data_IF_123450812807
#
_entry.id   IF_123450812807
#
_cell.length_a   1.000
_cell.length_b   1.000
_cell.length_c   1.000
_cell.angle_alpha   90.00
_cell.angle_beta   90.00
_cell.angle_gamma   90.00
#
_symmetry.space_group_name_H-M   'P 1'
#
loop_
_entity.id
_entity.type
_entity.pdbx_description
1 polymer ?
#
# COMPACT_ATOMS: atom_id res chain seq x y z
N UNK A 1 -36.86 -16.63 -6.81
CA UNK A 1 -35.48 -16.68 -6.84
C UNK A 1 -35.13 -15.97 -8.00
N UNK A 2 -34.97 -14.43 -7.53
CA UNK A 2 -34.97 -12.88 -8.81
C UNK A 2 -33.36 -13.47 -9.71
N UNK A 3 -33.11 -13.66 -8.69
CA UNK A 3 -31.27 -14.16 -8.92
C UNK A 3 -31.39 -15.24 -9.77
N UNK A 4 -31.62 -16.37 -9.60
CA UNK A 4 -31.42 -17.44 -10.39
C UNK A 4 -32.14 -17.37 -12.10
N UNK A 5 -33.75 -16.68 -11.16
CA UNK A 5 -34.33 -16.58 -13.07
C UNK A 5 -33.55 -15.68 -13.93
N UNK A 6 -33.18 -14.24 -13.44
CA UNK A 6 -31.88 -13.75 -14.15
C UNK A 6 -31.28 -14.49 -15.00
N UNK A 7 -30.62 -14.93 -13.74
CA UNK A 7 -29.20 -15.91 -14.68
C UNK A 7 -29.37 -16.94 -15.66
N UNK A 8 -30.65 -17.62 -15.53
CA UNK A 8 -31.52 -18.53 -16.01
C UNK A 8 -31.75 -17.76 -17.36
N UNK A 9 -32.16 -16.65 -17.53
CA UNK A 9 -31.88 -15.75 -18.90
C UNK A 9 -31.03 -15.32 -19.45
N UNK A 10 -30.13 -15.52 -19.18
CA UNK A 10 -28.94 -14.73 -19.30
C UNK A 10 -28.58 -13.29 -19.31
N UNK A 11 -29.48 -12.64 -18.12
CA UNK A 11 -29.37 -11.18 -17.95
C UNK A 11 -28.78 -11.13 -16.53
N UNK A 12 -27.60 -10.07 -16.77
CA UNK A 12 -26.77 -9.59 -15.83
C UNK A 12 -27.37 -9.48 -14.64
N UNK A 13 -27.07 -9.49 -12.94
CA UNK A 13 -27.95 -9.17 -12.07
C UNK A 13 -26.57 -8.99 -11.21
N UNK A 14 -27.50 -7.79 -10.67
CA UNK A 14 -26.25 -7.49 -9.28
C UNK A 14 -26.11 -8.33 -8.26
N UNK A 15 -24.66 -8.77 -7.81
CA UNK A 15 -23.92 -9.59 -6.79
C UNK A 15 -24.03 -11.10 -7.42
N UNK A 16 -24.04 -11.75 -9.10
CA UNK A 16 -24.74 -12.80 -9.62
C UNK A 16 -22.89 -13.21 -9.25
N UNK A 17 -21.55 -12.49 -9.44
CA UNK A 17 -20.62 -12.85 -8.99
C UNK A 17 -20.45 -13.55 -7.82
N UNK A 18 -21.37 -13.51 -6.64
CA UNK A 18 -21.04 -14.27 -5.38
C UNK A 18 -21.47 -15.61 -6.11
N UNK A 19 -22.31 -15.90 -7.24
CA UNK A 19 -22.31 -17.71 -7.65
C UNK A 19 -21.30 -17.74 -8.73
N UNK A 20 -20.04 -16.77 -8.65
CA UNK A 20 -18.50 -17.87 -9.38
C UNK A 20 -18.61 -19.30 -8.91
N UNK A 21 -18.80 -19.58 -8.24
CA UNK A 21 -18.01 -21.39 -7.97
C UNK A 21 -19.27 -22.00 -8.62
N UNK A 22 -19.99 -21.62 -9.15
CA UNK A 22 -21.47 -22.82 -9.41
C UNK A 22 -21.25 -22.69 -11.41
N UNK A 23 -21.03 -21.58 -11.55
CA UNK A 23 -20.64 -21.55 -13.08
C UNK A 23 -19.21 -22.17 -13.91
N UNK A 24 -18.54 -23.00 -12.93
CA UNK A 24 -16.98 -23.47 -13.30
C UNK A 24 -17.30 -25.02 -12.12
N UNK A 25 -16.38 -25.93 -12.89
CA UNK A 25 -16.33 -27.40 -12.24
C UNK A 25 -15.25 -26.76 -10.88
N UNK A 26 -14.10 -25.57 -10.99
CA UNK A 26 -13.23 -25.52 -10.53
C UNK A 26 -12.64 -24.44 -10.29
N UNK A 27 -12.70 -23.57 -9.33
CA UNK A 27 -12.10 -22.51 -9.75
C UNK A 27 -10.91 -22.21 -8.74
N UNK A 28 -9.84 -21.33 -9.45
CA UNK A 28 -8.08 -21.62 -9.42
C UNK A 28 -7.73 -20.12 -8.57
N UNK A 29 -6.61 -20.42 -8.16
CA UNK A 29 -5.81 -19.29 -7.72
C UNK A 29 -5.07 -18.91 -8.24
N UNK A 30 -4.35 -17.72 -7.92
CA UNK A 30 -2.88 -17.22 -8.20
C UNK A 30 -2.29 -18.30 -8.50
N UNK A 31 -1.78 -19.12 -7.36
CA UNK A 31 -0.95 -20.07 -7.25
C UNK A 31 -1.17 -21.00 -8.05
N UNK A 32 -1.80 -21.48 -8.70
CA UNK A 32 -2.24 -22.40 -9.72
C UNK A 32 -1.50 -22.12 -11.46
N UNK A 33 -1.33 -20.19 -11.53
CA UNK A 33 -1.00 -19.95 -12.23
C UNK A 33 0.41 -19.73 -12.65
N UNK A 34 0.90 -19.54 -11.34
CA UNK A 34 2.72 -19.57 -10.98
C UNK A 34 3.31 -20.71 -10.19
N UNK A 35 3.50 -21.85 -10.60
CA UNK A 35 3.53 -22.59 -9.41
C UNK A 35 4.90 -22.68 -9.06
N UNK A 36 5.54 -22.63 -9.31
CA UNK A 36 6.87 -22.46 -8.99
C UNK A 36 7.39 -21.12 -8.65
N UNK A 37 6.57 -19.81 -8.35
CA UNK A 37 7.20 -18.86 -7.40
C UNK A 37 6.96 -18.67 -6.64
N UNK A 38 8.29 -18.14 -5.45
CA UNK A 38 8.04 -17.57 -4.14
C UNK A 38 7.29 -16.92 -3.99
N UNK A 39 6.65 -17.42 -2.57
CA UNK A 39 5.33 -16.80 -2.10
C UNK A 39 6.25 -15.83 -0.95
N UNK A 40 6.18 -14.27 -0.89
CA UNK A 40 6.48 -13.20 0.05
C UNK A 40 5.37 -12.73 0.69
N UNK A 41 5.37 -12.77 1.97
CA UNK A 41 4.06 -12.61 3.42
C UNK A 41 4.99 -11.30 4.30
N UNK A 42 4.39 -10.12 3.83
CA UNK A 42 4.65 -9.28 4.57
C UNK A 42 3.76 -9.14 6.45
N UNK A 43 4.90 -8.47 6.87
CA UNK A 43 4.93 -8.65 8.47
C UNK A 43 3.47 -9.11 8.80
N UNK A 44 2.20 -8.10 8.34
CA UNK A 44 1.03 -8.29 8.91
C UNK A 44 -0.17 -9.51 7.98
N UNK A 45 0.65 -10.05 7.38
CA UNK A 45 0.26 -10.54 6.09
C UNK A 45 -0.93 -11.44 6.65
N UNK A 46 -0.48 -12.64 7.84
CA UNK A 46 -1.52 -13.50 8.56
C UNK A 46 -2.71 -13.26 9.43
N UNK A 47 -2.42 -11.83 9.76
CA UNK A 47 -2.69 -11.12 10.74
C UNK A 47 -4.43 -11.07 9.94
N UNK A 48 -3.92 -9.62 9.27
CA UNK A 48 -4.31 -9.29 8.02
C UNK A 48 -5.67 -10.81 7.55
N UNK A 49 -5.18 -11.50 6.88
CA UNK A 49 -5.49 -12.50 6.70
C UNK A 49 -6.90 -13.50 7.44
N UNK A 50 -6.16 -13.47 8.49
CA UNK A 50 -7.22 -14.03 9.70
C UNK A 50 -8.33 -13.30 9.90
N UNK A 51 -8.34 -11.91 10.41
CA UNK A 51 -9.15 -10.93 10.42
C UNK A 51 -10.61 -10.74 9.26
N UNK A 52 -9.53 -10.88 7.77
CA UNK A 52 -10.70 -10.78 6.59
C UNK A 52 -11.54 -11.96 6.25
N UNK A 53 -11.17 -13.15 6.70
CA UNK A 53 -11.37 -14.15 7.26
C UNK A 53 -12.74 -13.94 8.02
N UNK A 54 -12.11 -14.13 9.16
CA UNK A 54 -13.51 -13.70 10.17
C UNK A 54 -14.70 -12.98 9.69
N UNK A 55 -14.39 -11.59 9.31
CA UNK A 55 -15.28 -10.59 8.46
C UNK A 55 -15.66 -11.56 7.63
N UNK A 56 -15.57 -12.39 6.36
CA UNK A 56 -15.85 -13.19 5.51
C UNK A 56 -17.11 -14.14 6.14
N UNK A 57 -16.66 -14.61 7.01
CA UNK A 57 -18.01 -16.16 7.55
C UNK A 57 -19.00 -15.05 8.41
N UNK A 58 -18.67 -13.53 9.03
CA UNK A 58 -19.59 -13.23 9.92
C UNK A 58 -20.61 -12.69 8.86
N UNK A 59 -20.37 -12.03 7.69
CA UNK A 59 -21.15 -11.89 6.52
C UNK A 59 -21.52 -12.61 5.66
N UNK A 60 -21.45 -13.62 5.80
CA UNK A 60 -22.29 -14.74 5.07
C UNK A 60 -22.88 -15.47 6.23
N UNK A 61 -22.71 -15.43 7.72
CA UNK A 61 -23.48 -16.06 8.48
C UNK A 61 -24.60 -15.00 8.61
N UNK A 62 -24.55 -13.56 8.98
CA UNK A 62 -25.95 -12.67 8.70
C UNK A 62 -26.28 -12.67 7.46
N UNK A 63 -26.10 -13.18 6.28
CA UNK A 63 -27.06 -13.75 5.29
C UNK A 63 -27.71 -14.70 5.53
N UNK A 64 -27.01 -15.64 5.64
CA UNK A 64 -27.70 -16.81 6.18
C UNK A 64 -29.15 -16.64 6.85
N UNK A 65 -28.59 -16.07 8.13
CA UNK A 65 -29.94 -15.66 8.99
C UNK A 65 -30.73 -14.74 8.59
N UNK A 66 -30.30 -14.07 8.15
CA UNK A 66 -31.40 -12.94 7.05
C UNK A 66 -32.74 -13.95 6.17
N UNK A 67 -31.75 -14.54 5.24
CA UNK A 67 -32.85 -15.30 4.10
C UNK A 67 -33.13 -16.25 5.29
N UNK A 68 -33.39 -16.92 6.69
CA UNK A 68 -33.98 -17.92 7.61
C UNK A 68 -34.95 -17.05 8.31
N UNK A 69 -34.94 -15.70 8.26
CA UNK A 69 -36.26 -15.27 9.36
C UNK A 69 -36.82 -13.71 8.28
N UNK A 70 -36.50 -13.82 6.73
CA UNK A 70 -37.14 -12.91 6.31
C UNK A 70 -38.42 -12.86 5.89
N UNK A 71 -38.92 -11.67 6.73
CA UNK A 71 -40.65 -11.07 6.22
C UNK A 71 -40.57 -11.27 4.68
N UNK A 72 -41.85 -11.51 4.23
CA UNK A 72 -42.29 -11.81 3.12
C UNK A 72 -41.88 -11.36 1.65
N UNK A 73 -41.32 -9.95 2.06
CA UNK A 73 -41.23 -8.85 0.62
C UNK A 73 -39.86 -8.42 0.52
N UNK A 74 -38.93 -9.13 1.27
CA UNK A 74 -37.18 -9.40 0.55
C UNK A 74 -36.81 -9.95 -0.46
N UNK A 75 -36.28 -9.85 -1.35
CA UNK A 75 -35.60 -10.56 -2.18
C UNK A 75 -34.61 -11.96 -1.38
N UNK A 76 -34.94 -12.90 -1.54
CA UNK A 76 -34.29 -14.36 -0.87
C UNK A 76 -33.05 -14.24 -1.49
N UNK A 77 -32.43 -13.80 -0.72
CA UNK A 77 -30.49 -14.17 -1.12
C UNK A 77 -30.12 -15.01 -0.93
N UNK A 78 -29.31 -16.11 -1.60
CA UNK A 78 -28.51 -17.22 -1.30
C UNK A 78 -27.26 -17.47 -1.40
N UNK A 79 -26.62 -16.94 -0.04
CA UNK A 79 -24.98 -17.20 -0.17
C UNK A 79 -24.47 -18.26 -0.03
N UNK A 80 -23.64 -17.96 -1.48
CA UNK A 80 -22.64 -19.26 -1.53
C UNK A 80 -21.18 -19.23 0.20
N UNK A 81 -21.33 -21.02 0.45
CA UNK A 81 -20.10 -20.72 1.49
C UNK A 81 -19.02 -20.42 0.94
N UNK A 82 -18.43 -19.98 1.56
CA UNK A 82 -16.95 -18.96 1.98
C UNK A 82 -16.12 -19.62 1.36
N UNK A 83 -15.68 -21.09 1.33
CA UNK A 83 -14.87 -22.14 1.29
C UNK A 83 -14.68 -22.30 -0.32
N UNK A 84 -16.02 -22.11 -1.26
CA UNK A 84 -15.88 -22.33 -2.28
C UNK A 84 -15.27 -20.75 -3.41
N UNK A 85 -15.07 -19.88 -2.84
CA UNK A 85 -15.17 -18.04 -3.32
C UNK A 85 -13.25 -18.04 -2.39
N UNK A 86 -13.37 -18.55 -1.37
CA UNK A 86 -11.90 -17.72 -0.56
C UNK A 86 -11.21 -19.13 -0.03
N UNK A 87 -9.74 -18.71 -0.01
CA UNK A 87 -8.69 -19.38 0.59
C UNK A 87 -9.24 -18.78 1.88
N UNK A 88 -9.58 -20.01 3.22
CA UNK A 88 -9.07 -20.18 4.76
C UNK A 88 -7.63 -19.60 5.04
N UNK A 89 -7.07 -19.57 6.44
CA UNK A 89 -5.81 -19.51 6.52
C UNK A 89 -5.69 -20.73 6.59
N UNK A 90 -6.23 -21.91 7.07
CA UNK A 90 -5.66 -23.41 6.69
C UNK A 90 -5.25 -23.96 5.59
N UNK A 91 -6.64 -23.48 4.19
CA UNK A 91 -6.33 -23.85 2.69
C UNK A 91 -4.97 -23.27 2.01
N UNK A 92 -5.11 -22.00 2.72
CA UNK A 92 -3.94 -21.07 2.12
C UNK A 92 -2.48 -21.88 1.82
N UNK A 93 -2.32 -22.43 3.27
CA UNK A 93 -0.95 -23.04 3.64
C UNK A 93 -0.90 -24.56 2.47
N UNK A 94 -1.88 -24.91 2.28
CA UNK A 94 -2.36 -25.92 1.15
C UNK A 94 -2.16 -25.83 -0.55
N UNK A 95 -3.01 -24.48 -0.65
CA UNK A 95 -2.40 -24.12 -1.56
C UNK A 95 -1.16 -23.82 -2.07
N UNK A 96 -0.43 -23.38 -1.08
CA UNK A 96 1.16 -22.71 -1.18
C UNK A 96 1.85 -23.96 -2.06
N UNK A 97 1.62 -25.41 -1.15
CA UNK A 97 2.62 -26.55 -2.03
C UNK A 97 3.87 -26.84 -1.53
N UNK A 98 4.99 -27.23 -2.40
CA UNK A 98 6.09 -27.21 -2.10
C UNK A 98 7.11 -26.04 -2.66
N UNK A 99 6.23 -24.91 -2.57
CA UNK A 99 7.23 -23.58 -3.09
C UNK A 99 7.84 -23.17 -1.75
N UNK A 100 8.99 -21.85 -2.14
CA UNK A 100 8.99 -21.35 -1.09
C UNK A 100 8.31 -20.31 -0.33
N UNK A 101 8.06 -20.57 0.74
CA UNK A 101 7.04 -19.10 1.78
C UNK A 101 7.76 -18.55 2.23
N UNK A 102 8.33 -17.10 2.30
CA UNK A 102 9.29 -16.09 3.08
C UNK A 102 8.56 -15.04 3.57
N UNK A 103 8.02 -15.61 5.13
CA UNK A 103 7.38 -14.42 5.77
C UNK A 103 8.91 -13.05 6.05
N UNK A 104 8.47 -11.59 5.80
CA UNK A 104 8.85 -10.74 6.46
C UNK A 104 8.76 -10.37 7.84
N UNK A 105 9.66 -10.10 9.01
CA UNK A 105 8.98 -10.05 10.16
C UNK A 105 9.99 -8.61 10.77
N UNK A 106 9.67 -7.63 11.46
CA UNK A 106 10.32 -6.31 11.87
C UNK A 106 10.66 -6.69 13.29
N UNK A 107 10.48 -8.17 13.76
CA UNK A 107 11.02 -8.31 14.74
C UNK A 107 12.37 -9.38 14.81
N UNK A 108 12.99 -9.44 15.78
CA UNK A 108 13.95 -10.17 16.04
C UNK A 108 13.79 -11.73 16.24
N UNK A 109 13.71 -12.86 15.35
CA UNK A 109 12.87 -14.20 15.79
C UNK A 109 14.28 -14.83 15.87
N UNK A 110 14.18 -15.78 16.80
CA UNK A 110 15.06 -16.61 17.48
C UNK A 110 15.13 -17.88 16.17
N UNK A 111 16.64 -18.78 16.45
CA UNK A 111 16.42 -19.60 15.52
C UNK A 111 16.11 -20.66 15.94
N UNK A 112 14.97 -20.80 15.96
CA UNK A 112 13.91 -22.42 16.40
C UNK A 112 13.85 -23.03 14.93
N UNK A 113 14.33 -24.16 15.34
CA UNK A 113 14.63 -25.05 13.76
C UNK A 113 12.81 -25.10 13.38
N UNK A 114 12.88 -25.13 12.10
CA UNK A 114 12.30 -25.53 11.21
C UNK A 114 11.81 -24.29 10.18
N UNK A 115 12.05 -22.88 10.44
CA UNK A 115 12.40 -22.15 9.19
C UNK A 115 13.53 -21.47 9.32
N UNK A 116 14.48 -21.22 8.27
CA UNK A 116 15.90 -20.51 8.37
C UNK A 116 15.23 -19.02 8.28
N UNK A 117 16.20 -18.35 9.49
CA UNK A 117 16.19 -17.29 9.57
C UNK A 117 17.16 -16.25 9.45
N UNK A 118 16.94 -15.17 8.21
CA UNK A 118 18.04 -14.08 7.85
C UNK A 118 17.39 -12.43 8.49
N UNK A 119 18.84 -11.84 8.95
CA UNK A 119 18.62 -11.06 9.87
C UNK A 119 18.85 -9.57 8.91
N UNK A 120 17.92 -9.24 8.55
CA UNK A 120 18.48 -8.18 7.22
C UNK A 120 19.57 -6.87 8.20
N UNK A 121 19.42 -6.62 9.24
CA UNK A 121 20.76 -6.00 9.84
C UNK A 121 20.08 -4.48 9.89
N UNK A 122 18.90 -4.17 9.44
CA UNK A 122 18.65 -2.85 9.39
C UNK A 122 17.76 -2.35 10.72
N UNK A 123 17.42 -1.54 10.65
CA UNK A 123 16.95 -0.57 11.78
C UNK A 123 16.03 0.61 11.80
N UNK A 124 14.88 1.44 12.22
CA UNK A 124 13.79 2.34 11.85
C UNK A 124 15.15 3.25 11.85
N UNK A 125 15.23 4.20 10.95
CA UNK A 125 15.86 5.78 10.99
C UNK A 125 15.44 6.57 12.03
N UNK A 126 16.46 7.69 12.26
CA UNK A 126 15.64 8.75 12.69
C UNK A 126 14.64 9.49 12.44
N UNK A 127 13.46 9.99 13.24
CA UNK A 127 12.21 10.49 12.25
C UNK A 127 12.24 11.85 12.65
N UNK A 128 12.80 12.71 13.55
CA UNK A 128 13.08 14.13 13.69
C UNK A 128 12.10 14.38 14.56
N UNK A 129 11.15 13.69 14.92
CA UNK A 129 9.69 14.13 15.02
C UNK A 129 9.57 15.39 16.30
N UNK A 130 10.33 15.06 17.37
CA UNK A 130 10.63 15.97 18.40
C UNK A 130 11.09 17.65 18.17
N UNK A 131 12.09 17.32 17.24
CA UNK A 131 12.76 18.81 16.68
C UNK A 131 11.74 19.45 15.58
N UNK A 132 10.96 18.74 14.75
CA UNK A 132 9.94 19.52 14.32
C UNK A 132 8.77 19.91 15.05
N UNK A 133 8.42 19.40 16.26
CA UNK A 133 7.44 19.76 17.22
C UNK A 133 7.81 21.34 17.60
N UNK A 134 8.94 21.43 17.98
CA UNK A 134 9.52 22.34 18.76
C UNK A 134 9.88 23.56 18.08
N UNK A 135 9.26 24.87 18.19
CA UNK A 135 9.34 25.70 17.25
C UNK A 135 10.39 26.66 17.65
N UNK A 136 11.62 26.46 18.49
CA UNK A 136 12.70 27.36 19.40
C UNK A 136 13.87 26.33 17.88
N UNK A 137 13.11 24.64 17.58
CA UNK A 137 14.40 23.97 17.13
C UNK A 137 14.73 24.01 15.55
N UNK A 138 15.27 24.33 14.61
CA UNK A 138 15.86 23.99 13.23
C UNK A 138 15.89 22.39 13.15
N UNK A 139 14.81 22.02 12.49
CA UNK A 139 14.90 20.63 12.16
C UNK A 139 16.05 20.58 11.09
N UNK A 140 16.04 21.42 10.03
CA UNK A 140 17.56 21.28 9.29
C UNK A 140 19.22 21.41 9.99
N UNK A 141 19.37 22.21 10.67
CA UNK A 141 20.30 22.36 11.72
C UNK A 141 20.52 20.94 12.63
N UNK A 142 19.61 20.13 12.39
CA UNK A 142 19.78 18.90 13.32
C UNK A 142 20.04 17.85 12.38
N UNK A 143 19.47 17.79 11.41
CA UNK A 143 19.51 16.79 10.67
C UNK A 143 20.51 17.22 9.88
N UNK A 144 21.59 18.74 9.88
CA UNK A 144 22.61 18.49 8.89
C UNK A 144 23.71 17.71 9.71
N UNK A 145 23.86 18.06 11.13
CA UNK A 145 24.51 17.61 12.21
C UNK A 145 24.40 16.29 11.99
N UNK A 146 23.30 15.74 12.17
CA UNK A 146 23.10 13.92 12.23
C UNK A 146 23.86 13.43 11.30
N UNK A 147 23.85 14.15 9.88
CA UNK A 147 24.41 13.71 8.72
C UNK A 147 25.92 13.65 9.02
N UNK A 148 26.30 14.97 9.38
CA UNK A 148 27.66 15.17 9.78
C UNK A 148 28.10 14.23 10.65
N UNK A 149 27.11 13.47 11.47
CA UNK A 149 28.16 12.66 12.33
C UNK A 149 28.27 11.35 12.02
N UNK A 150 27.02 10.97 11.00
CA UNK A 150 27.33 9.86 10.37
C UNK A 150 28.76 9.41 9.14
N UNK A 151 28.89 10.76 8.49
CA UNK A 151 29.66 11.09 7.67
C UNK A 151 30.91 10.63 8.35
N UNK A 152 31.45 11.30 9.78
CA UNK A 152 32.53 11.20 10.49
C UNK A 152 32.57 9.95 11.25
N UNK A 153 31.37 8.74 11.46
CA UNK A 153 31.28 7.87 11.91
C UNK A 153 31.83 6.80 10.63
N UNK A 154 32.24 7.22 9.12
CA UNK A 154 32.34 6.88 8.25
C UNK A 154 31.19 5.69 7.75
N UNK A 155 29.75 6.26 7.80
CA UNK A 155 29.05 5.11 7.44
C UNK A 155 28.20 5.86 5.96
N UNK A 156 27.95 5.26 5.21
CA UNK A 156 27.77 5.93 4.01
C UNK A 156 26.09 6.51 4.34
N UNK A 157 25.53 7.99 3.93
CA UNK A 157 24.18 8.67 3.90
C UNK A 157 23.91 8.94 2.55
N UNK A 158 22.30 8.50 2.34
CA UNK A 158 21.50 9.11 1.44
C UNK A 158 20.60 9.86 2.14
N UNK A 159 20.40 11.24 1.70
CA UNK A 159 19.10 11.70 1.57
C UNK A 159 17.89 11.23 0.39
N UNK A 160 16.92 10.90 0.81
CA UNK A 160 15.62 10.28 0.13
C UNK A 160 14.52 10.84 0.11
N UNK A 161 14.66 11.68 -1.51
CA UNK A 161 13.62 12.40 -1.98
C UNK A 161 12.66 11.88 -2.62
N UNK A 162 10.90 12.19 -2.54
CA UNK A 162 10.11 11.59 -2.94
C UNK A 162 9.92 11.68 -5.15
N UNK A 163 10.67 12.58 -5.53
CA UNK A 163 10.80 13.15 -6.82
C UNK A 163 12.10 13.42 -7.18
N UNK A 164 12.63 14.26 -8.42
CA UNK A 164 13.47 14.61 -8.40
C UNK A 164 13.18 16.51 -8.40
N UNK A 165 12.29 16.82 -7.97
CA UNK A 165 12.10 18.66 -7.71
C UNK A 165 11.70 18.81 -6.29
N UNK A 166 11.64 17.12 -5.95
CA UNK A 166 11.76 17.51 -4.35
C UNK A 166 12.88 17.00 -3.81
N UNK A 167 13.50 16.20 -3.75
CA UNK A 167 14.85 16.08 -3.91
C UNK A 167 15.91 17.12 -3.93
N UNK A 168 15.63 17.91 -5.44
CA UNK A 168 16.64 19.27 -5.76
C UNK A 168 16.38 20.34 -4.32
N UNK A 169 15.16 20.44 -4.40
CA UNK A 169 14.44 21.70 -2.99
C UNK A 169 15.56 20.95 -1.75
N UNK A 170 15.25 19.89 -1.69
CA UNK A 170 15.61 19.49 -0.06
C UNK A 170 17.41 19.81 -0.35
N UNK A 171 17.91 19.27 -1.24
CA UNK A 171 19.52 19.20 -1.18
C UNK A 171 19.78 21.03 -1.45
N UNK A 172 18.89 21.87 -1.89
CA UNK A 172 19.08 23.16 -1.79
C UNK A 172 18.88 23.84 -0.05
N UNK A 173 17.99 23.33 0.72
CA UNK A 173 17.84 23.98 1.69
C UNK A 173 18.61 23.29 2.81
N UNK A 174 19.37 21.70 2.56
CA UNK A 174 20.16 21.58 3.13
C UNK A 174 21.84 21.88 3.02
N UNK A 175 22.32 22.39 1.65
CA UNK A 175 22.66 23.19 1.38
C UNK A 175 23.17 24.67 1.85
N UNK A 176 22.13 25.75 2.12
CA UNK A 176 21.78 26.48 2.92
C UNK A 176 22.40 26.50 4.33
N UNK A 177 21.52 25.45 5.16
CA UNK A 177 22.43 24.99 6.56
C UNK A 177 23.36 24.27 6.26
N UNK A 178 24.34 24.70 5.49
CA UNK A 178 25.65 24.10 5.67
C UNK A 178 26.39 22.66 5.24
N UNK A 179 25.61 21.90 5.01
CA UNK A 179 25.16 21.00 4.34
C UNK A 179 26.07 20.45 2.51
N UNK A 180 27.69 20.03 3.07
CA UNK A 180 28.38 20.24 1.74
C UNK A 180 28.10 18.61 1.23
N UNK A 181 29.07 18.62 0.26
CA UNK A 181 29.66 17.41 -0.46
C UNK A 181 28.01 16.46 -1.32
N UNK A 182 27.41 17.05 -1.22
CA UNK A 182 25.79 16.21 -1.84
C UNK A 182 26.43 15.95 -3.03
N UNK A 183 25.99 14.57 -3.49
CA UNK A 183 25.80 14.39 -5.27
C UNK A 183 24.71 13.14 -5.02
N UNK A 184 24.25 13.42 -5.96
CA UNK A 184 23.46 12.51 -6.78
C UNK A 184 23.80 11.37 -7.39
N UNK A 185 22.67 10.33 -6.93
CA UNK A 185 22.74 8.55 -6.74
C UNK A 185 21.61 8.12 -7.80
N UNK A 186 21.55 7.50 -8.68
CA UNK A 186 20.42 6.46 -8.80
C UNK A 186 20.26 5.38 -8.36
N UNK A 187 21.59 4.79 -8.14
CA UNK A 187 21.77 3.27 -7.47
C UNK A 187 22.45 2.95 -6.80
N UNK A 188 22.57 1.90 -5.89
CA UNK A 188 23.38 1.39 -5.10
C UNK A 188 24.97 1.32 -5.14
N UNK A 189 25.11 0.89 -6.28
CA UNK A 189 26.63 0.34 -7.05
C UNK A 189 27.17 2.41 -7.00
N UNK A 190 26.45 3.41 -7.02
CA UNK A 190 27.08 4.82 -7.27
C UNK A 190 27.12 5.14 -5.28
N UNK A 191 26.56 4.80 -4.56
CA UNK A 191 26.01 4.96 -3.17
C UNK A 191 27.67 4.25 -2.85
N UNK A 192 28.06 2.90 -3.10
CA UNK A 192 29.04 2.21 -2.83
C UNK A 192 30.59 3.40 -3.21
N UNK A 193 30.26 4.00 -3.91
CA UNK A 193 31.31 4.95 -4.67
C UNK A 193 31.60 6.40 -4.66
N UNK A 194 30.58 6.65 -3.31
CA UNK A 194 30.88 7.63 -2.43
C UNK A 194 31.97 7.94 -1.80
N UNK A 195 32.77 9.09 -2.07
CA UNK A 195 34.35 9.48 -1.42
C UNK A 195 33.76 9.47 0.18
N UNK A 196 34.61 9.35 1.28
CA UNK A 196 34.21 10.10 2.32
C UNK A 196 34.14 11.06 2.94
N UNK A 197 32.89 11.76 2.97
CA UNK A 197 32.56 12.39 3.85
C UNK A 197 31.13 13.35 2.45
N UNK A 198 31.21 12.44 1.85
CA UNK A 198 30.06 12.58 0.88
C UNK A 198 28.70 12.02 1.08
N UNK A 199 27.80 12.56 1.37
CA UNK A 199 26.16 12.20 1.10
C UNK A 199 25.67 12.12 -0.53
N UNK A 200 24.88 10.65 -0.65
CA UNK A 200 23.72 10.63 -1.81
C UNK A 200 22.94 11.84 -1.76
N UNK A 201 22.41 12.42 -2.86
CA UNK A 201 20.88 12.11 -2.96
C UNK A 201 20.49 11.56 -3.99
N UNK A 202 19.31 11.13 -3.44
CA UNK A 202 18.55 10.16 -4.19
C UNK A 202 16.93 9.68 -4.54
N UNK A 203 16.68 9.67 -5.50
CA UNK A 203 15.07 9.71 -6.03
C UNK A 203 14.80 8.42 -5.10
N UNK A 204 13.78 8.51 -3.90
CA UNK A 204 13.79 6.79 -3.21
C UNK A 204 12.55 7.31 -2.44
N UNK A 205 11.26 7.30 -3.07
CA UNK A 205 10.21 7.30 -2.59
C UNK A 205 9.92 6.45 -1.02
N UNK A 206 10.71 6.96 0.03
CA UNK A 206 10.49 6.18 1.29
C UNK A 206 9.55 6.68 2.50
N UNK A 207 8.81 6.18 2.99
CA UNK A 207 7.73 7.27 4.27
C UNK A 207 8.88 7.28 5.52
N UNK A 208 9.64 6.29 5.44
CA UNK A 208 10.71 6.06 6.63
C UNK A 208 11.86 6.12 6.24
N UNK A 209 12.73 6.80 6.96
CA UNK A 209 14.37 6.08 6.53
C UNK A 209 14.83 4.99 7.69
N UNK A 210 15.79 4.55 7.22
CA UNK A 210 16.33 3.14 7.73
C UNK A 210 18.11 3.24 7.95
N UNK A 211 18.41 2.50 8.46
CA UNK A 211 19.60 2.82 9.19
C UNK A 211 20.43 1.10 9.30
N UNK A 212 21.77 0.83 8.74
CA UNK A 212 22.05 -0.60 8.88
C UNK A 212 23.60 -0.47 9.47
N UNK A 213 24.45 -1.08 9.53
CA UNK A 213 25.87 -1.01 10.19
C UNK A 213 26.89 0.02 9.04
N UNK A 214 26.62 0.12 8.03
CA UNK A 214 26.91 0.41 6.81
C UNK A 214 26.44 1.60 6.39
N UNK A 215 25.14 1.92 6.32
CA UNK A 215 24.60 2.89 5.59
C UNK A 215 23.30 3.50 6.35
N UNK A 216 22.89 4.83 6.23
CA UNK A 216 21.98 5.38 6.61
C UNK A 216 21.22 6.44 5.74
N UNK A 217 19.90 5.98 5.81
CA UNK A 217 18.67 6.57 5.06
C UNK A 217 17.86 7.48 5.42
N UNK A 218 18.42 8.57 5.60
CA UNK A 218 17.06 9.54 5.91
C UNK A 218 16.24 9.94 4.75
N UNK A 219 14.65 9.81 5.00
CA UNK A 219 13.75 10.03 4.12
C UNK A 219 13.58 11.83 4.26
N UNK A 220 12.47 11.85 3.43
CA UNK A 220 11.87 13.26 3.01
C UNK A 220 10.95 13.48 3.99
N UNK A 221 10.82 12.22 4.10
CA UNK A 221 9.52 12.56 5.53
C UNK A 221 9.56 12.63 7.19
N UNK A 222 11.35 12.39 7.52
CA UNK A 222 11.80 11.88 8.37
C UNK A 222 11.69 13.49 8.50
N UNK A 223 12.57 14.25 7.95
CA UNK A 223 12.77 15.92 8.16
C UNK A 223 11.72 16.58 7.87
N UNK A 224 10.43 16.32 7.04
CA UNK A 224 9.30 17.16 6.91
C UNK A 224 8.08 16.81 7.53
N UNK A 225 7.60 15.44 8.15
CA UNK A 225 6.69 15.19 8.07
C UNK A 225 5.68 14.56 7.09
N UNK A 226 4.71 13.83 7.55
CA UNK A 226 3.98 13.03 6.65
C UNK A 226 2.96 14.12 5.99
N UNK A 227 2.72 15.57 6.22
CA UNK A 227 1.48 16.31 5.33
C UNK A 227 2.45 17.33 4.67
N UNK A 228 3.53 16.98 4.13
CA UNK A 228 4.20 17.28 2.66
C UNK A 228 4.15 16.62 1.27
N UNK A 229 3.64 15.48 1.73
CA UNK A 229 4.28 14.32 0.23
C UNK A 229 2.54 13.97 -0.32
N UNK A 230 1.76 15.42 -0.56
CA UNK A 230 0.47 15.02 -1.09
C UNK A 230 0.86 13.78 -2.52
N UNK A 231 0.85 12.65 -2.03
CA UNK A 231 0.89 11.72 -3.30
C UNK A 231 -0.32 12.30 -4.17
N UNK A 232 0.02 12.72 -5.79
CA UNK A 232 -0.28 13.49 -6.96
C UNK A 232 -1.60 12.66 -7.35
N UNK A 233 -2.56 12.65 -6.87
CA UNK A 233 -3.95 12.32 -7.40
C UNK A 233 -4.07 12.20 -8.64
N UNK A 234 -3.66 11.47 -9.25
CA UNK A 234 -3.84 11.04 -10.99
C UNK A 234 -5.04 11.47 -11.57
N UNK A 235 -4.81 12.95 -12.38
CA UNK A 235 -5.55 13.79 -12.97
C UNK A 235 -6.27 12.78 -13.73
N UNK A 236 -7.88 12.73 -13.03
CA UNK A 236 -8.48 11.86 -14.48
C UNK A 236 -8.49 12.47 -15.99
N UNK A 237 -8.87 12.25 -16.36
CA UNK A 237 -8.18 12.17 -17.62
C UNK A 237 -9.40 13.03 -18.07
N UNK A 238 -9.44 14.24 -19.05
CA UNK A 238 -10.66 15.14 -18.81
C UNK A 238 -11.96 13.70 -20.15
N UNK A 239 -11.01 13.29 -20.79
CA UNK A 239 -12.12 12.15 -20.92
C UNK A 239 -12.87 11.63 -20.44
N UNK A 240 -13.05 11.27 -18.98
CA UNK A 240 -13.73 10.55 -17.95
C UNK A 240 -14.72 11.98 -17.52
N UNK A 241 -14.66 12.97 -18.04
CA UNK A 241 -15.95 13.98 -17.59
C UNK A 241 -16.74 13.97 -18.90
N UNK A 242 -16.45 14.33 -19.78
CA UNK A 242 -17.34 14.09 -21.33
C UNK A 242 -17.99 12.91 -21.09
N UNK A 243 -17.60 12.02 -20.80
CA UNK A 243 -18.41 10.64 -20.37
C UNK A 243 -19.57 10.52 -19.32
N UNK A 244 -19.59 11.67 -18.39
CA UNK A 244 -20.48 11.57 -17.78
C UNK A 244 -21.67 12.34 -18.19
N UNK A 245 -20.89 13.62 -18.66
CA UNK A 245 -22.31 14.83 -19.42
C UNK A 245 -22.96 13.72 -20.71
N UNK A 246 -22.32 12.82 -20.97
CA UNK A 246 -23.13 12.25 -21.89
C UNK A 246 -24.36 11.62 -21.48
N UNK A 247 -24.38 11.20 -20.18
CA UNK A 247 -25.47 10.16 -19.61
C UNK A 247 -26.40 11.26 -18.92
N UNK A 248 -26.73 12.34 -19.29
CA UNK A 248 -27.29 13.52 -18.74
C UNK A 248 -28.52 12.71 -19.76
N UNK A 249 -30.09 12.70 -19.22
CA UNK A 249 -31.32 13.03 -19.87
C UNK A 249 -32.13 13.77 -19.06
N UNK A 250 -32.70 14.33 -20.29
CA UNK A 250 -33.90 15.78 -20.17
C UNK A 250 -34.49 15.80 -19.10
N UNK A 251 -34.14 16.62 -17.98
CA UNK A 251 -35.28 16.21 -16.51
C UNK A 251 -34.35 16.37 -15.54
N UNK A 252 -33.04 15.62 -16.12
CA UNK A 252 -32.05 15.29 -14.71
C UNK A 252 -31.44 16.36 -13.50
N UNK A 253 -31.18 16.26 -12.27
CA UNK A 253 -31.10 17.24 -11.51
C UNK A 253 -29.24 17.64 -11.38
N UNK A 254 -28.84 18.54 -11.73
CA UNK A 254 -27.70 18.78 -12.13
C UNK A 254 -27.31 20.37 -10.76
N UNK A 255 -25.85 20.05 -10.58
CA UNK A 255 -25.63 20.79 -8.74
C UNK A 255 -24.52 21.88 -10.21
N UNK A 256 -24.80 23.18 -10.11
CA UNK A 256 -23.46 23.93 -10.41
C UNK A 256 -22.75 24.62 -9.52
N UNK A 257 -21.54 24.60 -9.48
CA UNK A 257 -20.56 24.81 -8.83
C UNK A 257 -21.25 26.61 -8.42
N UNK A 258 -21.34 27.74 -9.17
CA UNK A 258 -21.53 28.52 -9.19
C UNK A 258 -23.41 29.44 -8.68
N UNK A 259 -23.89 28.35 -9.42
CA UNK A 259 -25.53 28.22 -9.79
C UNK A 259 -26.13 27.70 -8.78
N UNK A 260 -26.18 26.70 -8.10
CA UNK A 260 -26.24 25.75 -6.94
C UNK A 260 -27.31 24.41 -8.25
N UNK A 261 -28.40 24.16 -7.22
CA UNK A 261 -29.50 23.07 -8.12
C UNK A 261 -30.50 23.33 -9.36
N UNK A 262 -30.28 22.92 -10.76
CA UNK A 262 -30.85 23.19 -11.75
C UNK A 262 -31.17 21.72 -12.37
N UNK A 263 -32.34 21.57 -13.59
CA UNK A 263 -32.69 20.85 -13.92
C UNK A 263 -32.28 21.22 -15.81
N UNK A 264 -31.56 19.98 -16.02
CA UNK A 264 -30.79 19.28 -17.28
C UNK A 264 -32.35 19.60 -18.35
N UNK A 265 -32.02 20.65 -19.55
CA UNK A 265 -33.11 20.63 -20.17
C UNK A 265 -32.95 20.10 -21.74
N UNK A 266 -31.70 18.92 -21.86
CA UNK A 266 -30.98 18.54 -23.15
C UNK A 266 -29.57 19.85 -23.47
#
# INVERSE_FOLDING_TARGET
DALYAAVSEGRRFAGMEHWLPFFYERLETVFDYLPDAPVVFDHLAHEALAERHTLILDHYEARRRQADSALKDAVPYKPVAPDLLYLSPDNLKASLGPREDIDFTVFDAPDVGGKKVFHAGSRHGRSFAEERADPNINVFDVVVKHIADERAARRRVIVAGWTEGSLDRLGQILAEHHLGNLKTVATLAEVEKLEPGQAGLAVLPLESGFETDGLVVVAEQDILGDRLIRRSKRKKKASDFIAEASSLSSGDIVVHTDHGIGRFIG
#
